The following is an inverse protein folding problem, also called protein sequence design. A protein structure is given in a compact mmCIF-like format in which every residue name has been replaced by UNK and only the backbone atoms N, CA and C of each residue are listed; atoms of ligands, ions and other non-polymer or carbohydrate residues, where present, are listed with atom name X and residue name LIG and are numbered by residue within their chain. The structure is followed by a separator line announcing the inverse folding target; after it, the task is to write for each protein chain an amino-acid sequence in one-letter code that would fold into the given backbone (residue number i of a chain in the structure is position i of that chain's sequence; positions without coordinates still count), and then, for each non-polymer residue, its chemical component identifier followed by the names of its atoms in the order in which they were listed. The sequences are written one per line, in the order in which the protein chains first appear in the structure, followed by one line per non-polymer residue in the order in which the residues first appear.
data_IF_993550078426
#
_entry.id   IF_993550078426
#
_cell.length_a   1.000
_cell.length_b   1.000
_cell.length_c   1.000
_cell.angle_alpha   90.00
_cell.angle_beta   90.00
_cell.angle_gamma   90.00
#
_symmetry.space_group_name_H-M   'P 1'
#
loop_
_entity.id
_entity.type
_entity.pdbx_description
1 polymer ?
#
# COMPACT_ATOMS: atom_id res chain seq x y z
N UNK A 1 13.04 -7.84 -4.53
CA UNK A 1 11.45 -7.50 -5.54
C UNK A 1 11.76 -6.71 -5.96
N UNK A 2 11.34 -6.27 -7.63
CA UNK A 2 11.11 -5.24 -8.35
C UNK A 2 9.34 -4.85 -8.27
N UNK A 3 9.51 -3.46 -8.07
CA UNK A 3 8.05 -3.25 -8.58
C UNK A 3 8.21 -2.55 -10.44
N UNK A 4 7.13 -2.82 -11.28
CA UNK A 4 6.66 -2.35 -12.40
C UNK A 4 5.65 -2.11 -12.51
N UNK A 5 5.48 -0.57 -12.86
CA UNK A 5 3.82 -0.62 -13.51
C UNK A 5 3.82 -1.25 -14.67
N UNK A 6 2.69 -1.71 -15.32
CA UNK A 6 2.17 -2.44 -16.28
C UNK A 6 1.62 -1.90 -16.79
N UNK A 7 0.61 -0.69 -16.40
CA UNK A 7 0.11 0.09 -17.14
C UNK A 7 -1.20 0.35 -16.96
N UNK A 8 -2.22 1.10 -17.35
CA UNK A 8 -3.61 0.79 -17.69
C UNK A 8 -4.63 -0.49 -18.04
N UNK A 9 -4.95 -1.16 -17.29
CA UNK A 9 -5.87 -2.35 -17.74
C UNK A 9 -7.11 -2.39 -17.11
N UNK A 10 -8.13 -2.98 -18.07
CA UNK A 10 -9.19 -3.30 -17.48
C UNK A 10 -9.43 -4.65 -16.39
N UNK A 11 -9.89 -4.08 -15.23
CA UNK A 11 -9.86 -5.39 -14.46
C UNK A 11 -11.57 -5.37 -13.94
N UNK A 12 -12.22 -6.48 -13.96
CA UNK A 12 -13.87 -6.69 -13.69
C UNK A 12 -14.38 -5.25 -14.53
N UNK A 13 -14.60 -4.65 -15.24
CA UNK A 13 -15.06 -3.83 -16.27
C UNK A 13 -14.56 -2.57 -15.87
N UNK A 14 -13.56 -2.96 -15.04
CA UNK A 14 -13.11 -1.30 -14.33
C UNK A 14 -11.67 -1.28 -15.10
N UNK A 15 -11.91 0.38 -15.13
CA UNK A 15 -10.03 0.74 -15.30
C UNK A 15 -9.24 0.69 -14.39
N UNK A 16 -8.23 0.33 -14.10
CA UNK A 16 -6.96 -0.19 -13.27
C UNK A 16 -5.70 0.11 -13.52
N UNK A 17 -4.89 1.00 -12.81
CA UNK A 17 -3.65 0.85 -12.97
C UNK A 17 -2.80 0.08 -12.19
N UNK A 18 -1.66 -0.94 -12.81
CA UNK A 18 -1.28 -2.10 -12.57
C UNK A 18 -0.43 -2.35 -11.83
N UNK A 19 0.49 -2.76 -10.82
CA UNK A 19 1.45 -2.62 -10.23
C UNK A 19 2.39 -3.93 -9.83
N UNK A 20 3.07 -4.55 -10.11
CA UNK A 20 3.68 -5.76 -10.21
C UNK A 20 4.65 -5.74 -9.68
N UNK A 21 4.83 -7.08 -8.89
CA UNK A 21 6.08 -7.30 -7.66
C UNK A 21 6.76 -8.39 -8.87
N UNK A 22 6.41 -9.12 -9.41
CA UNK A 22 7.00 -10.56 -10.91
C UNK A 22 6.19 -11.51 -10.11
N UNK A 23 5.35 -11.36 -9.03
CA UNK A 23 4.87 -12.77 -8.08
C UNK A 23 3.05 -11.89 -8.43
N UNK A 24 2.73 -11.19 -7.65
CA UNK A 24 1.42 -10.41 -7.64
C UNK A 24 1.58 -9.13 -8.45
N UNK A 25 0.17 -8.90 -8.62
CA UNK A 25 0.05 -7.42 -9.79
C UNK A 25 -1.52 -6.69 -8.29
N UNK A 26 -0.69 -5.66 -8.18
CA UNK A 26 -1.83 -4.53 -7.01
C UNK A 26 -2.62 -4.12 -8.30
N UNK A 27 -3.94 -4.24 -7.92
CA UNK A 27 -4.55 -2.90 -8.40
C UNK A 27 -5.30 -1.63 -8.34
N UNK A 28 -4.91 -0.42 -8.53
CA UNK A 28 -5.60 0.81 -7.62
C UNK A 28 -6.44 1.52 -8.96
N UNK A 29 -6.92 2.35 -8.46
CA UNK A 29 -7.84 2.92 -9.29
C UNK A 29 -7.39 4.15 -9.65
N UNK A 30 -8.10 5.18 -10.80
CA UNK A 30 -7.08 6.61 -11.09
C UNK A 30 -6.79 7.44 -10.25
N UNK A 31 -7.46 7.34 -8.63
CA UNK A 31 -7.47 8.23 -7.86
C UNK A 31 -5.81 7.02 -6.78
N UNK A 32 -5.10 6.23 -7.53
CA UNK A 32 -4.28 5.72 -6.82
C UNK A 32 -5.19 4.97 -5.52
N UNK A 33 -6.58 4.65 -5.23
CA UNK A 33 -6.91 3.52 -4.55
C UNK A 33 -7.09 2.73 -4.50
N UNK A 34 -6.31 1.60 -3.77
CA UNK A 34 -6.19 0.52 -3.76
C UNK A 34 -7.71 -1.10 -3.79
N UNK A 35 -7.57 -1.40 -4.92
CA UNK A 35 -8.88 -2.21 -4.92
C UNK A 35 -8.62 -3.80 -4.74
N UNK A 36 -7.30 -4.23 -5.48
CA UNK A 36 -7.26 -5.72 -5.00
C UNK A 36 -5.88 -6.00 -4.91
N UNK A 37 -5.56 -7.58 -4.65
CA UNK A 37 -3.98 -8.05 -5.03
C UNK A 37 -4.40 -9.49 -5.54
N UNK A 38 -3.85 -9.63 -7.02
CA UNK A 38 -4.19 -10.96 -7.34
C UNK A 38 -2.47 -11.44 -7.87
N UNK A 39 -2.89 -12.94 -8.21
CA UNK A 39 -1.95 -13.69 -9.04
C UNK A 39 -2.56 -14.40 -9.46
N UNK A 40 -1.90 -14.21 -11.12
CA UNK A 40 -2.26 -15.09 -12.56
C UNK A 40 -3.44 -14.98 -12.88
N UNK A 41 -4.62 -13.95 -12.07
CA UNK A 41 -5.92 -13.44 -12.28
C UNK A 41 -6.50 -13.97 -11.37
N UNK A 42 -5.92 -14.63 -9.64
CA UNK A 42 -6.52 -14.98 -9.12
C UNK A 42 -6.88 -13.86 -8.43
N UNK A 43 -7.77 -13.44 -7.51
CA UNK A 43 -7.95 -12.60 -6.30
C UNK A 43 -7.20 -12.98 -5.43
N UNK A 44 -6.28 -12.44 -4.65
CA UNK A 44 -5.40 -12.89 -3.28
C UNK A 44 -6.17 -12.09 -2.19
N UNK A 45 -6.07 -10.68 -2.53
CA UNK A 45 -6.96 -9.72 -1.64
C UNK A 45 -7.83 -8.86 -1.95
N UNK A 46 -8.60 -7.92 -1.70
CA UNK A 46 -9.94 -6.80 -1.77
C UNK A 46 -10.21 -6.22 -1.01
N UNK A 47 -10.24 -5.17 -1.42
CA UNK A 47 -10.51 -4.03 -0.12
C UNK A 47 -11.81 -3.27 -0.92
N UNK A 48 -13.09 -3.08 -0.44
CA UNK A 48 -14.28 -2.71 -1.01
C UNK A 48 -14.98 -1.85 0.10
N UNK A 49 -15.10 -0.29 -0.26
CA UNK A 49 -15.19 0.10 -2.02
C UNK A 49 -13.21 -0.04 -2.35
N UNK A 50 -12.70 0.71 -1.29
CA UNK A 50 -11.02 0.59 -1.35
C UNK A 50 -10.43 0.80 -0.35
N UNK A 51 -9.04 0.96 -0.26
CA UNK A 51 -7.98 0.92 0.45
C UNK A 51 -7.12 2.53 -0.03
N UNK A 52 -7.13 3.49 0.71
CA UNK A 52 -6.31 4.54 0.56
C UNK A 52 -5.18 5.29 1.03
N UNK A 53 -3.73 4.46 0.26
CA UNK A 53 -2.30 4.52 0.44
C UNK A 53 -1.80 5.83 0.85
N UNK A 54 -2.67 7.56 0.58
CA UNK A 54 -2.23 8.65 0.57
C UNK A 54 -3.68 9.22 0.29
N UNK A 55 -3.94 9.85 0.75
CA UNK A 55 -4.86 11.08 0.41
C UNK A 55 -4.74 12.68 -0.08
N UNK A 56 -4.47 12.41 -1.66
CA UNK A 56 -4.11 13.73 -2.18
C UNK A 56 -4.78 14.69 -1.96
N UNK A 57 -4.28 16.34 -1.72
CA UNK A 57 -2.63 16.70 -1.88
C UNK A 57 -2.33 15.83 -0.04
N UNK A 58 -1.54 15.54 0.38
CA UNK A 58 -0.81 15.40 1.05
C UNK A 58 -0.09 16.40 1.54
N UNK A 59 0.39 16.50 3.49
CA UNK A 59 0.80 17.39 3.38
C UNK A 59 1.24 17.26 5.21
N UNK A 60 1.99 17.61 6.04
CA UNK A 60 2.34 16.96 7.47
C UNK A 60 1.10 17.24 8.36
N UNK A 61 0.52 16.62 9.32
CA UNK A 61 -0.90 16.47 10.27
C UNK A 61 -2.13 15.95 9.63
N UNK A 62 -2.04 16.04 7.86
CA UNK A 62 -3.14 15.62 7.67
C UNK A 62 -3.30 13.82 7.79
N UNK A 63 -4.88 13.60 7.84
CA UNK A 63 -5.15 12.59 8.58
C UNK A 63 -6.43 11.95 7.24
N UNK A 64 -6.84 10.61 7.54
CA UNK A 64 -8.10 10.64 6.64
C UNK A 64 -8.54 9.06 7.06
N UNK A 65 -9.95 9.00 6.88
CA UNK A 65 -10.86 7.53 7.10
C UNK A 65 -10.30 6.80 6.13
N UNK A 66 -10.05 5.56 6.94
CA UNK A 66 -10.31 4.47 6.09
C UNK A 66 -10.79 3.01 6.37
N UNK A 67 -12.20 2.65 5.81
CA UNK A 67 -13.21 2.02 5.94
C UNK A 67 -13.50 1.26 4.64
N UNK A 68 -13.14 -0.09 4.89
CA UNK A 68 -13.32 -0.84 4.24
C UNK A 68 -13.88 -2.36 4.15
N UNK A 69 -14.46 -3.18 3.41
CA UNK A 69 -14.91 -4.93 3.76
C UNK A 69 -13.54 -5.23 3.52
N UNK A 70 -12.54 -5.92 4.05
CA UNK A 70 -11.23 -6.47 3.46
C UNK A 70 -11.69 -8.33 3.55
N UNK A 71 -11.29 -8.30 2.09
CA UNK A 71 -11.33 -10.17 1.78
C UNK A 71 -9.84 -10.42 1.52
N UNK A 72 -9.52 -11.78 2.57
CA UNK A 72 -8.62 -12.52 2.18
C UNK A 72 -9.28 -13.73 1.64
N UNK A 73 -8.99 -13.53 -0.28
CA UNK A 73 -9.37 -14.94 -0.70
C UNK A 73 -8.93 -16.56 -0.60
N UNK A 74 -7.11 -15.95 -0.60
CA UNK A 74 -6.81 -17.58 -0.46
C UNK A 74 -7.28 -18.28 1.01
N UNK A 75 -7.60 -17.48 1.74
CA UNK A 75 -7.87 -17.94 3.13
C UNK A 75 -9.30 -18.04 3.34
N UNK A 76 -10.20 -17.60 2.74
CA UNK A 76 -11.88 -17.74 2.90
C UNK A 76 -12.23 -16.56 4.28
N UNK A 77 -11.49 -15.60 4.13
CA UNK A 77 -12.03 -15.13 5.43
C UNK A 77 -12.43 -13.79 5.03
N UNK A 78 -13.22 -12.65 5.58
CA UNK A 78 -14.08 -11.84 5.59
C UNK A 78 -14.08 -10.76 6.71
N UNK A 79 -13.61 -9.63 6.39
CA UNK A 79 -13.78 -8.70 7.54
C UNK A 79 -14.43 -7.73 7.44
N UNK A 80 -15.83 -7.60 7.93
CA UNK A 80 -16.41 -6.18 7.51
C UNK A 80 -16.14 -5.46 8.57
N UNK A 81 -16.53 -3.86 8.01
CA UNK A 81 -15.97 -2.70 8.67
C UNK A 81 -14.75 -2.44 9.16
N UNK A 82 -13.67 -2.82 8.91
CA UNK A 82 -12.33 -2.93 8.70
C UNK A 82 -12.03 -0.84 8.52
N UNK A 83 -11.32 -0.59 9.96
CA UNK A 83 -10.99 0.90 9.91
C UNK A 83 -9.35 0.47 10.01
N UNK A 84 -8.86 1.50 9.11
CA UNK A 84 -6.93 1.61 8.94
C UNK A 84 -6.79 3.00 8.53
N UNK A 85 -7.27 3.83 9.96
CA UNK A 85 -7.20 5.12 9.26
C UNK A 85 -5.55 5.34 9.23
N UNK A 86 -5.47 6.24 8.01
CA UNK A 86 -4.43 7.22 7.82
C UNK A 86 -3.75 8.56 8.43
N UNK A 87 -2.54 8.64 8.48
CA UNK A 87 -2.27 10.36 8.95
C UNK A 87 -0.47 10.24 8.85
N UNK A 88 0.09 11.74 8.05
CA UNK A 88 0.88 11.75 8.00
C UNK A 88 1.47 12.83 8.77
N UNK A 89 2.60 11.87 9.54
CA UNK A 89 3.19 12.58 10.50
C UNK A 89 4.47 13.44 10.80
N UNK A 90 5.13 13.22 9.25
CA UNK A 90 6.45 13.95 9.25
C UNK A 90 6.99 14.21 7.72
N UNK A 91 7.78 14.83 7.51
CA UNK A 91 8.35 15.16 6.01
C UNK A 91 9.63 15.13 6.26
N UNK A 92 10.63 14.01 6.04
CA UNK A 92 11.90 13.96 6.53
C UNK A 92 12.51 13.18 5.87
N UNK A 93 14.05 13.40 5.90
CA UNK A 93 15.11 12.39 5.08
C UNK A 93 15.07 10.47 5.50
N UNK A 94 14.94 10.29 4.78
CA UNK A 94 14.94 8.77 4.73
C UNK A 94 16.20 8.42 3.99
N UNK A 95 17.14 7.21 4.62
CA UNK A 95 17.85 6.64 4.33
C UNK A 95 17.45 4.83 3.86
N UNK A 96 17.96 4.42 2.37
CA UNK A 96 17.71 3.63 1.88
C UNK A 96 18.72 3.13 1.31
N UNK A 97 19.12 1.53 0.55
CA UNK A 97 20.31 1.56 0.33
C UNK A 97 20.19 2.80 -1.74
N UNK A 98 18.88 2.64 -1.95
CA UNK A 98 19.20 3.21 -2.89
C UNK A 98 19.40 4.73 -3.12
N UNK A 99 19.60 5.17 -1.60
CA UNK A 99 20.32 6.86 -1.45
C UNK A 99 19.39 7.25 -0.61
N UNK A 100 19.40 8.75 0.00
CA UNK A 100 18.65 9.63 0.83
C UNK A 100 17.87 10.11 -0.41
N UNK A 101 16.75 10.36 0.57
CA UNK A 101 15.36 10.74 -0.19
C UNK A 101 14.66 11.67 1.20
N UNK A 102 13.55 12.80 0.44
CA UNK A 102 12.69 13.05 1.15
C UNK A 102 11.43 12.65 0.59
N UNK A 103 10.91 12.09 2.12
CA UNK A 103 9.92 11.35 2.21
C UNK A 103 8.52 11.97 3.03
N UNK A 104 7.44 11.79 2.82
CA UNK A 104 6.33 11.92 3.82
C UNK A 104 6.14 10.42 4.30
N UNK A 105 6.54 10.86 5.65
CA UNK A 105 6.03 9.45 6.61
C UNK A 105 4.70 9.24 6.87
N UNK A 106 3.88 8.23 6.85
CA UNK A 106 2.47 8.45 6.31
C UNK A 106 2.35 6.74 7.75
N UNK A 107 1.25 6.92 8.61
CA UNK A 107 0.81 6.23 9.60
C UNK A 107 -0.42 5.48 9.12
N UNK A 108 -0.55 4.21 9.80
CA UNK A 108 -1.77 3.58 10.07
C UNK A 108 -1.83 2.13 10.93
N UNK A 109 -2.63 1.85 11.34
CA UNK A 109 -3.54 1.40 12.34
C UNK A 109 -4.46 0.63 13.01
N UNK A 110 -4.84 -0.38 13.59
CA UNK A 110 -5.43 -0.95 14.29
C UNK A 110 -4.85 -1.81 15.77
N UNK A 111 -6.29 -2.02 16.76
CA UNK A 111 -5.46 -3.29 17.69
C UNK A 111 -4.73 -4.58 17.00
N UNK A 112 -5.16 -4.64 15.70
CA UNK A 112 -3.97 -5.67 15.46
C UNK A 112 -2.84 -5.75 14.69
N UNK A 113 -2.69 -4.32 13.87
CA UNK A 113 -1.91 -4.33 13.11
C UNK A 113 -1.32 -2.47 12.94
N UNK A 114 -0.16 -2.64 12.37
CA UNK A 114 0.14 -1.00 12.03
C UNK A 114 0.96 -1.24 10.67
N UNK A 115 0.93 -0.03 9.67
CA UNK A 115 1.81 0.26 8.80
C UNK A 115 2.50 1.73 8.74
N UNK A 116 3.53 1.61 8.43
CA UNK A 116 4.21 2.95 8.19
C UNK A 116 4.92 2.98 6.47
N UNK A 117 4.53 3.70 5.90
CA UNK A 117 5.25 4.04 4.08
C UNK A 117 5.73 5.31 4.43
N UNK A 118 6.52 5.56 3.83
CA UNK A 118 7.46 6.32 3.35
C UNK A 118 7.42 6.54 1.57
N UNK A 119 6.64 8.05 1.41
CA UNK A 119 6.30 8.39 0.08
C UNK A 119 7.49 9.47 -0.28
N UNK A 120 8.09 9.56 -1.15
CA UNK A 120 9.09 10.32 -2.09
C UNK A 120 8.42 11.01 -2.56
N UNK A 121 8.09 12.14 -2.73
CA UNK A 121 7.02 12.91 -3.90
C UNK A 121 7.94 13.55 -4.71
N UNK A 122 9.34 13.43 -5.00
CA UNK A 122 10.31 13.36 -6.13
C UNK A 122 10.44 12.50 -6.76
N UNK A 123 10.32 11.49 -6.49
CA UNK A 123 10.23 10.08 -7.44
C UNK A 123 8.88 9.59 -7.68
N UNK A 124 7.91 9.92 -6.75
CA UNK A 124 6.69 9.58 -6.98
C UNK A 124 6.00 8.53 -6.45
N UNK A 125 6.66 7.76 -5.94
CA UNK A 125 6.92 6.29 -5.35
C UNK A 125 7.16 6.46 -3.59
N UNK A 126 6.73 5.08 -3.09
CA UNK A 126 6.76 4.37 -1.55
C UNK A 126 8.23 3.86 -1.60
N UNK A 127 9.21 4.73 -0.72
CA UNK A 127 10.27 4.50 -1.15
C UNK A 127 10.37 3.42 0.48
N UNK A 128 10.15 2.92 1.29
CA UNK A 128 10.29 2.27 2.44
C UNK A 128 8.96 2.16 3.10
N UNK A 129 8.56 0.58 3.94
CA UNK A 129 7.78 0.49 4.26
C UNK A 129 7.90 -0.38 5.66
N UNK A 130 7.24 -0.29 6.62
CA UNK A 130 7.26 -1.29 7.71
C UNK A 130 5.89 -2.06 8.45
N UNK A 131 5.49 -3.00 8.49
CA UNK A 131 4.27 -3.47 8.40
C UNK A 131 4.50 -4.47 9.39
N UNK A 132 3.48 -4.23 10.77
CA UNK A 132 3.54 -5.08 12.07
C UNK A 132 2.51 -5.82 12.09
N UNK A 133 2.44 -7.09 12.33
CA UNK A 133 1.30 -8.09 12.89
C UNK A 133 1.08 -7.76 14.67
N UNK A 134 0.42 -7.51 15.14
CA UNK A 134 0.41 -7.97 16.91
C UNK A 134 -0.11 -9.80 16.83
N UNK A 135 -0.36 -9.87 18.50
CA UNK A 135 -0.50 -11.48 18.40
C UNK A 135 -2.13 -11.60 18.17
N UNK A 136 -3.23 -10.73 18.44
CA UNK A 136 -4.39 -10.92 17.86
C UNK A 136 -4.79 -10.81 16.26
N UNK A 137 -3.78 -10.93 15.29
CA UNK A 137 -3.66 -10.76 14.20
C UNK A 137 -3.86 -12.18 13.29
N UNK A 138 -4.89 -12.00 12.85
CA UNK A 138 -5.43 -14.30 11.78
C UNK A 138 -4.41 -14.21 11.22
N UNK A 139 -3.07 -13.89 11.20
CA UNK A 139 -2.14 -14.57 10.33
C UNK A 139 -0.84 -15.07 11.18
N UNK A 140 -1.20 -14.81 12.54
CA UNK A 140 -0.51 -14.45 13.47
C UNK A 140 0.95 -13.38 13.73
N UNK A 141 1.33 -13.02 14.96
CA UNK A 141 2.48 -12.08 14.98
C UNK A 141 3.49 -12.20 13.97
N UNK A 142 3.98 -10.74 13.09
CA UNK A 142 4.97 -10.66 12.49
C UNK A 142 5.15 -9.17 12.21
N UNK A 143 6.96 -9.24 11.23
CA UNK A 143 6.97 -7.68 10.85
C UNK A 143 7.39 -8.40 9.75
N UNK A 144 7.43 -6.92 8.83
CA UNK A 144 7.86 -6.94 7.86
C UNK A 144 8.21 -5.89 7.02
N UNK A 145 9.74 -5.33 6.44
CA UNK A 145 9.93 -4.25 6.44
C UNK A 145 10.44 -4.15 5.04
N UNK A 146 10.16 -3.19 3.98
CA UNK A 146 11.00 -3.18 2.81
C UNK A 146 11.64 -1.87 2.47
N UNK A 147 12.60 -1.69 1.38
CA UNK A 147 13.29 -0.16 1.07
C UNK A 147 13.81 -0.45 -0.41
N UNK A 148 13.47 0.79 -0.53
CA UNK A 148 14.08 1.08 -2.26
C UNK A 148 15.84 0.73 -2.19
N UNK A 149 15.83 -0.63 -2.91
CA UNK A 149 17.28 -0.98 -3.34
C UNK A 149 18.01 -0.49 -4.59
N UNK A 150 16.87 0.03 -5.41
CA UNK A 150 17.56 0.53 -6.91
C UNK A 150 15.95 1.20 -7.40
N UNK A 151 16.19 1.93 -8.33
CA UNK A 151 15.32 2.28 -9.24
C UNK A 151 15.37 2.99 -10.80
N UNK A 152 14.78 2.77 -11.65
CA UNK A 152 15.22 3.06 -13.16
C UNK A 152 14.34 4.32 -13.38
N UNK A 153 13.98 5.62 -13.96
CA UNK A 153 13.08 6.40 -14.11
C UNK A 153 13.23 6.51 -15.97
N UNK A 154 12.17 5.42 -16.47
CA UNK A 154 12.44 5.98 -17.85
C UNK A 154 11.74 7.62 -18.33
N UNK A 155 12.52 8.05 -19.19
CA UNK A 155 12.56 9.64 -19.90
C UNK A 155 11.72 9.50 -20.54
#
# INVERSE_FOLDING_TARGET
MTIRFLGEQTWEGKKVMAFSDGVTTSYVDSQRRLLARVRGGTRLESWEPYFVNADWPIFVGKWWVNRFRYIDHERGRTFDNVQYDGRVEAYEDVATQAGTFKAFRITYGNPFSSLTLWYSPDLGLFIKSRAERFSGHYLGLGTRETELVSYEIKR
#
